data_IF_291591577433
#
_entry.id   IF_291591577433
#
_cell.length_a   1.000
_cell.length_b   1.000
_cell.length_c   1.000
_cell.angle_alpha   90.00
_cell.angle_beta   90.00
_cell.angle_gamma   90.00
#
_symmetry.space_group_name_H-M   'P 1'
#
loop_
_entity.id
_entity.type
_entity.pdbx_description
1 polymer ?
#
# COMPACT_ATOMS: atom_id res chain seq x y z
N UNK A 1 3.22 -0.66 22.98
CA UNK A 1 3.23 1.01 22.05
C UNK A 1 1.91 1.55 22.58
N UNK A 2 1.82 2.61 23.33
CA UNK A 2 0.43 3.80 24.01
C UNK A 2 0.01 4.50 22.55
N UNK A 3 -0.94 4.78 22.20
CA UNK A 3 -1.20 5.62 21.31
C UNK A 3 -2.31 6.46 21.37
N UNK A 4 -1.92 7.97 21.64
CA UNK A 4 -2.92 9.06 21.82
C UNK A 4 -3.58 9.50 21.20
N UNK A 5 -4.81 9.35 21.05
CA UNK A 5 -5.57 10.09 20.28
C UNK A 5 -5.41 11.26 19.62
N UNK A 6 -5.03 12.26 18.66
CA UNK A 6 -5.26 13.85 18.93
C UNK A 6 -6.04 14.36 17.51
N UNK A 7 -6.81 13.87 16.43
CA UNK A 7 -7.93 13.87 15.62
C UNK A 7 -8.91 13.37 15.64
N UNK A 8 -8.88 12.09 16.05
CA UNK A 8 -9.90 11.33 16.30
C UNK A 8 -10.84 10.98 17.59
N UNK A 9 -11.82 10.36 17.79
CA UNK A 9 -12.69 10.03 18.80
C UNK A 9 -12.92 8.38 18.68
N UNK A 10 -12.97 7.66 20.09
CA UNK A 10 -13.76 6.36 20.40
C UNK A 10 -14.33 6.41 19.82
N UNK A 11 -14.89 5.26 19.29
CA UNK A 11 -16.49 4.51 18.24
C UNK A 11 -16.76 5.53 17.54
N UNK A 12 -16.49 6.52 16.58
CA UNK A 12 -16.81 7.21 15.57
C UNK A 12 -15.81 6.40 14.01
N UNK A 13 -16.55 6.48 13.60
CA UNK A 13 -16.29 5.92 12.31
C UNK A 13 -15.07 7.08 11.47
N UNK A 14 -14.05 6.74 11.38
CA UNK A 14 -13.08 7.62 11.08
C UNK A 14 -13.10 8.21 9.39
N UNK A 15 -13.76 7.60 8.89
CA UNK A 15 -14.07 7.51 7.29
C UNK A 15 -15.51 8.57 7.13
N UNK A 16 -16.54 8.83 8.19
CA UNK A 16 -17.12 9.75 8.43
C UNK A 16 -16.99 11.20 8.70
N UNK A 17 -15.94 11.19 8.94
CA UNK A 17 -15.40 13.03 9.37
C UNK A 17 -14.82 13.37 8.03
N UNK A 18 -15.22 12.79 6.71
CA UNK A 18 -14.99 13.74 5.57
C UNK A 18 -16.15 13.85 4.65
N UNK A 19 -16.42 14.58 4.26
CA UNK A 19 -17.09 14.99 2.79
C UNK A 19 -17.17 13.86 1.71
N UNK A 20 -17.86 13.31 0.96
CA UNK A 20 -17.23 12.07 -0.16
C UNK A 20 -17.73 12.44 -1.15
N UNK A 21 -17.19 12.76 -2.76
CA UNK A 21 -17.62 12.59 -3.67
C UNK A 21 -17.29 11.94 -4.60
N UNK A 22 -17.94 11.61 -6.06
CA UNK A 22 -17.44 10.96 -6.82
C UNK A 22 -16.71 12.04 -7.98
N UNK A 23 -15.67 11.12 -8.79
CA UNK A 23 -15.34 12.14 -9.67
C UNK A 23 -14.35 11.35 -10.89
N UNK A 24 -14.50 11.16 -12.04
CA UNK A 24 -14.03 10.80 -13.09
C UNK A 24 -12.70 10.84 -12.97
N UNK A 25 -11.50 10.29 -13.26
CA UNK A 25 -10.77 10.10 -13.79
C UNK A 25 -10.32 9.75 -14.67
N UNK A 26 -9.85 10.53 -15.93
CA UNK A 26 -9.38 10.33 -17.10
C UNK A 26 -7.89 10.44 -17.56
N UNK A 27 -7.15 9.86 -18.24
CA UNK A 27 -6.04 9.96 -18.63
C UNK A 27 -5.80 10.07 -20.17
N UNK A 28 -5.67 11.11 -21.22
CA UNK A 28 -5.60 11.36 -21.97
C UNK A 28 -4.57 11.46 -23.06
N UNK A 29 -3.85 10.95 -24.06
CA UNK A 29 -3.02 11.73 -24.86
C UNK A 29 -2.93 12.67 -25.50
N UNK A 30 -1.74 13.33 -26.08
CA UNK A 30 -1.49 14.84 -26.81
C UNK A 30 -2.57 14.64 -28.51
N UNK A 31 -2.99 13.62 -28.81
CA UNK A 31 -4.26 13.50 -30.10
C UNK A 31 -5.36 13.52 -29.79
N UNK A 32 -6.05 13.64 -27.83
CA UNK A 32 -7.01 13.25 -27.28
C UNK A 32 -7.85 12.08 -27.10
N UNK A 33 -7.23 10.98 -27.24
CA UNK A 33 -7.50 9.51 -27.29
C UNK A 33 -7.32 9.52 -25.84
N UNK A 34 -8.27 8.25 -25.12
CA UNK A 34 -8.48 8.03 -24.12
C UNK A 34 -7.78 6.65 -23.28
N UNK A 35 -6.76 7.41 -22.72
CA UNK A 35 -5.84 5.76 -22.41
C UNK A 35 -6.00 5.27 -21.45
N UNK A 36 -6.62 5.90 -20.34
CA UNK A 36 -7.38 5.77 -19.28
C UNK A 36 -8.70 6.06 -18.61
N UNK A 37 -10.07 6.04 -18.05
CA UNK A 37 -10.29 6.98 -17.55
C UNK A 37 -11.80 5.18 -16.52
N UNK A 38 -11.65 6.01 -15.27
CA UNK A 38 -12.52 5.42 -14.51
C UNK A 38 -13.57 6.28 -14.19
N UNK A 39 -14.99 6.27 -14.14
CA UNK A 39 -15.88 6.69 -13.63
C UNK A 39 -16.32 6.64 -12.02
N UNK A 40 -16.79 7.75 -11.46
CA UNK A 40 -17.53 7.50 -9.86
C UNK A 40 -16.49 6.51 -8.78
N UNK A 41 -15.12 7.32 -9.15
CA UNK A 41 -14.39 7.32 -8.42
C UNK A 41 -14.59 7.71 -7.12
N UNK A 42 -14.82 7.26 -5.89
CA UNK A 42 -14.75 7.95 -4.94
C UNK A 42 -13.81 8.59 -3.85
N UNK A 43 -13.49 9.52 -3.61
CA UNK A 43 -12.56 10.54 -3.03
C UNK A 43 -13.21 11.81 -2.00
N UNK A 44 -12.47 11.83 -0.95
CA UNK A 44 -13.12 13.18 -0.09
C UNK A 44 -13.02 13.94 -1.22
N UNK A 45 -14.29 15.06 -0.66
CA UNK A 45 -14.51 16.07 -1.62
C UNK A 45 -13.10 17.40 -1.42
N UNK A 46 -12.67 17.84 -0.16
CA UNK A 46 -11.72 18.10 -0.02
C UNK A 46 -10.17 18.03 -1.46
N UNK A 47 -10.08 16.64 -1.80
CA UNK A 47 -8.98 16.35 -2.01
C UNK A 47 -9.37 17.24 -3.73
N UNK A 48 -8.05 17.34 -4.25
CA UNK A 48 -7.87 18.30 -5.61
C UNK A 48 -8.35 17.44 -7.32
N UNK A 49 -8.36 17.70 -7.77
CA UNK A 49 -8.76 16.94 -9.27
C UNK A 49 -7.55 15.87 -9.70
N UNK A 50 -6.31 16.88 -9.52
CA UNK A 50 -4.86 16.26 -9.82
C UNK A 50 -4.78 15.09 -9.04
N UNK A 51 -5.06 15.41 -7.50
CA UNK A 51 -5.09 14.08 -6.79
C UNK A 51 -6.04 12.71 -6.44
N UNK A 52 -6.93 13.19 -7.26
CA UNK A 52 -7.87 12.19 -7.29
C UNK A 52 -7.25 11.12 -8.93
N UNK A 53 -6.75 12.08 -9.82
CA UNK A 53 -6.31 11.53 -10.58
C UNK A 53 -4.45 10.64 -10.22
N UNK A 54 -3.92 11.12 -9.43
CA UNK A 54 -2.55 10.69 -9.45
C UNK A 54 -3.19 9.14 -8.97
N UNK A 55 -3.56 9.54 -7.87
CA UNK A 55 -4.77 8.40 -6.65
C UNK A 55 -5.33 7.24 -7.51
N UNK A 56 -6.29 7.36 -8.41
CA UNK A 56 -6.78 6.47 -9.14
C UNK A 56 -5.84 5.66 -9.90
N UNK A 57 -5.31 6.98 -11.29
CA UNK A 57 -4.28 6.29 -12.31
C UNK A 57 -3.19 4.87 -11.60
N UNK A 58 -2.33 5.69 -10.41
CA UNK A 58 -1.23 5.20 -9.72
C UNK A 58 -1.55 4.19 -8.65
N UNK A 59 -2.10 4.43 -7.87
CA UNK A 59 -2.53 3.66 -6.47
C UNK A 59 -3.40 2.87 -6.29
N UNK A 60 -4.78 3.28 -6.97
CA UNK A 60 -6.28 2.36 -6.85
C UNK A 60 -5.56 0.36 -7.61
N UNK A 61 -5.59 -0.26 -7.16
CA UNK A 61 -5.42 -1.38 -7.28
C UNK A 61 -6.61 -2.02 -8.48
N UNK A 62 -5.83 -2.35 -10.12
CA UNK A 62 -6.98 -2.12 -10.87
C UNK A 62 -7.49 -3.69 -11.27
N UNK A 63 -7.21 -4.63 -10.51
CA UNK A 63 -7.90 -6.28 -10.44
C UNK A 63 -7.90 -6.93 -9.40
N UNK A 64 -8.58 -8.06 -9.24
CA UNK A 64 -8.42 -8.82 -7.68
C UNK A 64 -9.28 -8.73 -6.64
N UNK A 65 -9.31 -7.31 -6.60
CA UNK A 65 -10.15 -6.70 -5.67
C UNK A 65 -11.77 -7.27 -5.47
N UNK A 66 -12.03 -8.09 -4.58
CA UNK A 66 -13.19 -8.61 -4.28
C UNK A 66 -14.89 -7.24 -4.32
N UNK A 67 -15.96 -7.70 -5.21
CA UNK A 67 -16.72 -6.68 -5.35
C UNK A 67 -18.42 -7.33 -4.77
N UNK A 68 -19.29 -6.68 -4.89
CA UNK A 68 -20.34 -7.24 -4.46
C UNK A 68 -20.93 -8.17 -5.20
N UNK A 69 -20.72 -8.41 -6.46
CA UNK A 69 -21.45 -8.70 -7.06
C UNK A 69 -20.96 -10.16 -7.32
N UNK A 70 -19.57 -10.75 -6.54
CA UNK A 70 -19.11 -11.96 -6.39
C UNK A 70 -18.23 -11.98 -7.25
N UNK A 71 -17.74 -11.60 -8.35
CA UNK A 71 -16.53 -11.09 -9.30
C UNK A 71 -15.28 -10.23 -8.37
N UNK A 72 -14.52 -10.12 -9.30
CA UNK A 72 -12.96 -9.36 -8.80
C UNK A 72 -13.12 -8.21 -9.90
N UNK A 73 -12.75 -7.04 -9.40
CA UNK A 73 -12.09 -5.69 -9.96
C UNK A 73 -11.18 -4.67 -9.64
N UNK A 74 -11.55 -3.59 -10.20
CA UNK A 74 -10.61 -2.75 -9.43
C UNK A 74 -11.05 -2.12 -7.89
N UNK A 75 -10.46 -1.29 -7.23
CA UNK A 75 -10.83 -0.28 -6.03
C UNK A 75 -11.47 0.93 -6.77
N UNK A 76 -12.47 1.62 -6.19
CA UNK A 76 -13.40 2.38 -6.74
C UNK A 76 -13.33 3.59 -5.58
N UNK A 77 -12.86 3.19 -4.64
CA UNK A 77 -12.43 4.52 -3.39
C UNK A 77 -11.11 4.52 -2.57
N UNK A 78 -11.29 5.65 -2.14
CA UNK A 78 -10.12 5.76 -1.28
C UNK A 78 -10.17 5.44 -0.09
N UNK A 79 -11.10 5.10 0.82
CA UNK A 79 -11.72 4.09 1.54
C UNK A 79 -10.82 2.82 1.49
N UNK A 80 -11.11 2.06 0.64
CA UNK A 80 -10.59 1.16 0.44
C UNK A 80 -9.20 0.91 0.16
N UNK A 81 -8.02 2.35 -0.29
CA UNK A 81 -6.64 2.43 -0.07
C UNK A 81 -6.55 2.73 1.03
N UNK A 82 -6.95 3.31 1.81
CA UNK A 82 -6.59 3.96 3.14
C UNK A 82 -6.73 2.77 4.11
N UNK A 83 -7.90 2.12 3.97
CA UNK A 83 -8.41 1.07 4.87
C UNK A 83 -7.31 -0.18 4.77
N UNK A 84 -6.54 -0.71 3.49
CA UNK A 84 -5.81 -1.58 3.45
C UNK A 84 -4.40 -1.51 3.96
N UNK A 85 -3.95 -0.12 3.47
CA UNK A 85 -3.13 0.67 4.30
C UNK A 85 -2.71 0.52 6.04
N UNK A 86 -3.74 1.19 6.68
CA UNK A 86 -3.71 1.36 7.36
C UNK A 86 -4.15 0.15 8.53
N UNK A 87 -5.38 -0.56 8.01
CA UNK A 87 -5.90 -1.87 8.18
C UNK A 87 -4.11 -2.86 8.63
N UNK A 88 -3.80 -3.26 7.50
CA UNK A 88 -2.85 -4.18 7.39
C UNK A 88 -1.35 -3.43 8.61
N UNK A 89 -1.31 -2.64 8.73
CA UNK A 89 0.33 -1.68 9.74
C UNK A 89 -0.48 -2.57 10.97
N UNK A 90 -1.82 -1.87 11.36
CA UNK A 90 -2.48 -2.24 12.44
C UNK A 90 -2.38 -3.66 12.68
N UNK A 91 -2.60 -4.72 11.97
CA UNK A 91 -2.98 -5.85 11.53
C UNK A 91 -1.64 -6.53 12.20
N UNK A 92 -0.19 -6.29 11.26
CA UNK A 92 1.21 -6.71 11.61
C UNK A 92 1.54 -6.20 13.08
N UNK A 93 1.22 -4.51 14.07
CA UNK A 93 1.62 -4.13 14.89
C UNK A 93 0.57 -5.44 15.83
N UNK A 94 -0.96 -6.15 15.63
CA UNK A 94 -1.00 -6.47 16.57
C UNK A 94 -0.78 -8.39 16.75
N UNK A 95 -0.23 -8.59 15.46
CA UNK A 95 0.24 -9.75 15.38
C UNK A 95 1.87 -10.37 16.71
N UNK A 96 2.30 -8.93 16.10
CA UNK A 96 4.08 -8.85 16.71
C UNK A 96 3.68 -8.10 18.37
N UNK A 97 2.72 -7.82 18.49
CA UNK A 97 2.22 -7.14 20.23
C UNK A 97 2.92 -5.96 20.40
N UNK A 98 2.90 -5.09 19.24
CA UNK A 98 3.51 -4.09 19.01
C UNK A 98 2.41 -3.20 19.89
N UNK A 99 0.80 -3.06 20.72
CA UNK A 99 0.31 -2.39 20.56
C UNK A 99 0.36 -2.47 22.61
N UNK A 100 0.21 -1.62 23.31
CA UNK A 100 -0.03 -1.84 24.75
C UNK A 100 -1.81 -2.61 24.88
N UNK A 101 -2.33 -2.24 24.39
CA UNK A 101 -3.96 -2.68 24.41
C UNK A 101 -4.59 -2.16 23.18
N UNK A 102 -6.22 -3.15 22.98
CA UNK A 102 -6.69 -2.72 22.05
C UNK A 102 -7.23 -1.60 21.17
N UNK A 103 -7.62 -0.74 22.13
CA UNK A 103 -7.72 0.83 22.16
C UNK A 103 -6.67 1.24 21.44
N UNK A 104 -5.63 0.94 21.59
CA UNK A 104 -3.73 1.64 21.49
C UNK A 104 -4.55 1.36 19.45
N UNK A 105 -4.37 0.27 19.39
CA UNK A 105 -4.48 -0.18 17.98
C UNK A 105 -5.35 0.28 17.07
N UNK A 106 -6.80 0.57 18.08
CA UNK A 106 -7.74 1.49 17.11
C UNK A 106 -7.42 2.16 16.75
N UNK A 107 -6.69 3.03 17.84
CA UNK A 107 -5.92 4.64 17.99
C UNK A 107 -5.39 5.42 16.58
N UNK A 108 -4.06 3.75 16.68
CA UNK A 108 -3.36 3.77 15.94
C UNK A 108 -4.31 3.87 14.51
N UNK A 109 -5.02 3.00 14.17
CA UNK A 109 -5.83 3.53 12.91
C UNK A 109 -6.35 3.88 12.45
N UNK A 110 -7.23 4.77 13.47
CA UNK A 110 -7.84 6.05 13.11
C UNK A 110 -7.17 6.85 13.30
N UNK A 111 -6.22 7.37 13.88
CA UNK A 111 -5.27 8.68 13.37
C UNK A 111 -4.67 8.28 12.38
N UNK A 112 -4.07 7.16 11.72
CA UNK A 112 -3.31 7.43 10.48
C UNK A 112 -4.36 7.18 9.06
N UNK A 113 -5.58 7.62 9.48
CA UNK A 113 -6.63 7.02 8.17
C UNK A 113 -6.94 8.76 8.57
N UNK A 114 -7.36 9.24 9.30
CA UNK A 114 -7.72 10.74 9.46
C UNK A 114 -6.50 11.66 8.77
N UNK A 115 -4.91 11.38 9.60
CA UNK A 115 -4.11 11.86 8.31
C UNK A 115 -4.25 11.60 7.11
N UNK A 116 -4.36 10.67 6.35
CA UNK A 116 -4.18 10.29 5.04
C UNK A 116 -5.28 11.14 4.61
N UNK A 117 -6.62 10.80 4.61
CA UNK A 117 -7.84 11.49 4.54
C UNK A 117 -7.87 13.17 3.95
N UNK A 118 -7.36 13.33 4.99
CA UNK A 118 -6.97 14.96 5.36
C UNK A 118 -5.52 15.35 5.00
N UNK A 119 -4.27 14.25 3.77
CA UNK A 119 -3.64 14.77 3.27
C UNK A 119 -2.07 15.11 3.93
N UNK A 120 -2.31 14.54 5.57
CA UNK A 120 -1.21 15.20 6.59
C UNK A 120 -0.24 14.31 6.94
N UNK A 121 -0.42 13.21 6.43
CA UNK A 121 0.73 12.06 5.90
C UNK A 121 0.38 11.35 4.88
N UNK A 122 1.29 11.12 4.12
CA UNK A 122 1.89 10.03 2.74
C UNK A 122 2.91 9.27 3.05
N UNK A 123 2.86 7.83 3.32
CA UNK A 123 4.01 6.88 2.86
C UNK A 123 4.82 7.21 1.68
N UNK A 124 5.79 6.50 1.39
CA UNK A 124 6.70 6.59 0.28
C UNK A 124 5.49 5.53 -0.43
N UNK A 125 5.98 5.40 -2.32
CA UNK A 125 5.26 4.95 -3.10
C UNK A 125 4.84 3.68 -3.59
N UNK A 126 6.02 2.96 -3.10
CA UNK A 126 5.60 1.67 -2.96
C UNK A 126 4.86 0.61 -1.78
N UNK A 127 4.66 1.60 -0.76
CA UNK A 127 3.66 1.44 0.56
C UNK A 127 2.23 0.99 -0.32
N UNK A 128 1.92 2.15 -1.44
CA UNK A 128 0.59 2.62 -1.87
C UNK A 128 0.36 1.32 -3.06
N UNK A 129 1.52 1.09 -3.54
CA UNK A 129 0.95 -0.23 -4.49
C UNK A 129 0.79 -1.40 -3.83
N UNK A 130 1.45 -1.50 -2.71
CA UNK A 130 1.71 -3.08 -2.60
C UNK A 130 1.32 -3.51 -1.00
N UNK A 131 1.33 -2.68 -0.02
CA UNK A 131 0.67 -2.74 1.26
C UNK A 131 -0.59 -3.40 1.56
N UNK A 132 -1.27 -4.35 2.37
CA UNK A 132 -2.53 -4.60 2.27
C UNK A 132 -3.21 -5.08 1.62
N UNK A 133 -2.54 -5.76 0.41
CA UNK A 133 -3.49 -6.31 -1.08
C UNK A 133 -3.69 -7.83 -0.57
N UNK A 134 -3.28 -8.42 0.27
CA UNK A 134 -2.82 -10.03 0.86
C UNK A 134 -4.19 -9.78 2.25
N UNK A 135 -4.10 -8.57 2.94
CA UNK A 135 -4.47 -8.31 4.21
C UNK A 135 -5.89 -8.42 3.91
N UNK A 136 -6.24 -7.22 3.33
CA UNK A 136 -8.02 -6.74 2.67
C UNK A 136 -8.56 -7.08 1.66
N UNK A 137 -7.53 -8.22 0.82
CA UNK A 137 -8.58 -8.76 -0.46
C UNK A 137 -7.86 -10.60 -0.71
N UNK A 138 -6.99 -10.98 0.05
CA UNK A 138 -6.62 -12.01 -0.28
C UNK A 138 -5.76 -12.21 -1.31
N UNK A 139 -5.04 -11.43 -2.12
CA UNK A 139 -4.37 -10.96 -3.26
C UNK A 139 -2.92 -12.00 -2.96
N UNK A 140 -2.76 -12.33 -3.27
CA UNK A 140 -1.06 -13.31 -3.65
C UNK A 140 -0.51 -13.07 -5.18
N UNK A 141 0.44 -13.17 -4.77
CA UNK A 141 1.28 -13.43 -7.01
C UNK A 141 2.36 -14.03 -6.85
N UNK A 142 3.35 -14.65 -7.83
CA UNK A 142 4.10 -15.36 -7.84
C UNK A 142 5.18 -15.10 -7.01
N UNK A 143 6.10 -15.74 -6.75
CA UNK A 143 6.98 -15.50 -5.63
C UNK A 143 7.89 -14.43 -6.88
N UNK A 144 8.79 -13.11 -6.35
CA UNK A 144 10.08 -12.38 -7.03
C UNK A 144 10.77 -12.25 -6.62
N UNK A 145 11.57 -13.02 -5.91
CA UNK A 145 12.75 -13.44 -5.18
C UNK A 145 13.67 -12.15 -4.59
N UNK A 146 12.25 -11.76 -3.51
CA UNK A 146 12.76 -10.76 -2.51
C UNK A 146 12.92 -11.49 -1.33
N UNK A 147 13.80 -11.03 -0.22
CA UNK A 147 13.96 -12.10 1.07
C UNK A 147 12.81 -11.28 2.35
N UNK A 148 12.41 -12.03 3.17
CA UNK A 148 12.01 -11.67 4.09
C UNK A 148 12.49 -12.11 5.73
N UNK A 149 12.87 -11.47 6.73
CA UNK A 149 13.36 -11.98 7.71
C UNK A 149 12.33 -12.40 8.94
N UNK A 150 12.34 -13.60 9.27
CA UNK A 150 11.97 -14.21 10.93
C UNK A 150 12.17 -13.12 12.12
N UNK A 151 11.03 -12.36 12.43
CA UNK A 151 10.88 -11.66 13.55
C UNK A 151 11.66 -11.41 14.81
N UNK A 152 11.47 -13.21 14.84
CA UNK A 152 12.13 -13.44 16.33
C UNK A 152 13.50 -14.30 15.94
N UNK A 153 13.35 -15.05 15.42
CA UNK A 153 14.92 -15.30 14.90
C UNK A 153 15.97 -14.60 14.08
N UNK A 154 15.33 -13.85 12.86
CA UNK A 154 16.07 -12.39 12.35
C UNK A 154 16.80 -13.78 11.44
N UNK A 155 16.25 -15.12 11.31
CA UNK A 155 17.08 -15.86 9.84
C UNK A 155 15.71 -14.91 8.77
N UNK A 156 16.61 -15.08 7.47
CA UNK A 156 15.99 -14.82 6.37
C UNK A 156 15.14 -16.04 5.02
N UNK A 157 14.79 -16.23 4.76
CA UNK A 157 13.81 -17.04 4.08
C UNK A 157 13.56 -16.10 2.65
N UNK A 158 13.45 -16.68 1.19
CA UNK A 158 12.94 -16.04 -0.05
C UNK A 158 11.46 -16.01 0.52
N UNK A 159 10.81 -15.14 0.20
CA UNK A 159 8.78 -14.80 0.03
C UNK A 159 8.78 -15.86 -0.86
N UNK A 160 7.31 -16.28 -0.35
CA UNK A 160 6.79 -17.53 -1.24
C UNK A 160 5.81 -16.47 -2.02
N UNK A 161 5.27 -15.61 -1.92
CA UNK A 161 4.53 -14.75 -2.85
C UNK A 161 4.97 -13.52 -3.21
N UNK A 162 4.34 -12.89 -3.35
CA UNK A 162 4.35 -10.84 -4.12
C UNK A 162 4.03 -10.14 -2.84
N UNK A 163 2.55 -10.38 -2.20
CA UNK A 163 1.58 -9.88 -1.46
C UNK A 163 1.61 -10.28 -0.10
N UNK A 164 2.06 -11.23 0.37
CA UNK A 164 1.61 -11.76 1.65
C UNK A 164 2.72 -10.92 2.91
N UNK A 165 3.91 -11.15 2.06
CA UNK A 165 5.14 -10.15 2.69
C UNK A 165 5.66 -9.13 1.52
N UNK A 166 5.09 -8.08 1.69
CA UNK A 166 5.24 -7.19 0.01
C UNK A 166 6.20 -6.28 0.03
N UNK A 167 6.77 -6.18 -0.59
CA UNK A 167 8.20 -5.29 -0.73
C UNK A 167 7.47 -4.19 -0.84
N UNK A 168 7.29 -3.00 0.66
CA UNK A 168 6.96 -1.97 0.61
C UNK A 168 7.89 -0.45 0.97
N UNK A 169 9.14 -0.74 0.71
CA UNK A 169 10.35 0.07 0.80
C UNK A 169 10.71 0.43 -0.76
N UNK A 170 11.04 2.10 -0.72
CA UNK A 170 11.65 2.93 -1.86
C UNK A 170 13.26 2.82 -1.72
N UNK A 171 13.77 2.35 -0.74
CA UNK A 171 15.31 2.61 -0.69
C UNK A 171 16.15 1.71 0.05
N UNK A 172 17.35 1.25 -1.11
CA UNK A 172 17.90 -0.42 -0.48
C UNK A 172 19.40 -0.18 -0.90
N UNK A 173 20.13 -0.53 -0.31
CA UNK A 173 21.41 -0.41 -0.40
C UNK A 173 21.95 -1.57 -0.73
N UNK A 174 23.21 -1.75 -1.64
CA UNK A 174 23.41 -3.65 -2.17
C UNK A 174 24.94 -3.24 -1.95
N UNK A 175 25.91 -3.78 -1.38
CA UNK A 175 27.11 -4.35 -1.52
C UNK A 175 27.18 -4.99 -2.89
N UNK A 176 28.71 -4.83 -3.34
CA UNK A 176 29.06 -5.62 -4.32
C UNK A 176 30.53 -5.81 -3.93
N UNK A 177 30.89 -7.15 -4.49
CA UNK A 177 32.06 -7.84 -4.08
C UNK A 177 33.01 -7.61 -5.33
N UNK A 178 34.38 -7.53 -5.43
CA UNK A 178 35.27 -7.17 -6.67
C UNK A 178 35.22 -8.65 -7.45
N UNK A 179 33.94 -9.26 -7.98
CA UNK A 179 34.41 -10.53 -8.47
C UNK A 179 33.22 -9.95 -9.54
N UNK A 180 33.54 -10.60 -11.42
CA UNK A 180 32.63 -10.54 -11.94
C UNK A 180 31.25 -10.79 -12.26
N UNK A 181 31.48 -12.76 -11.59
CA UNK A 181 30.52 -13.56 -12.13
C UNK A 181 30.20 -14.45 -10.64
N UNK A 182 30.75 -14.49 -9.84
CA UNK A 182 30.15 -15.06 -8.76
C UNK A 182 29.13 -14.38 -7.87
N UNK A 183 28.37 -15.19 -7.23
CA UNK A 183 27.60 -14.59 -6.33
C UNK A 183 27.95 -13.43 -4.87
N UNK A 184 27.28 -12.15 -5.47
CA UNK A 184 27.65 -11.04 -4.55
C UNK A 184 28.18 -10.04 -5.93
N UNK A 185 28.67 -10.67 -6.54
CA UNK A 185 29.80 -9.95 -8.03
C UNK A 185 28.71 -9.12 -8.69
N UNK A 186 29.40 -8.61 -9.87
CA UNK A 186 28.92 -7.35 -10.47
C UNK A 186 27.67 -8.17 -11.10
N UNK A 187 27.74 -8.93 -12.24
CA UNK A 187 26.92 -9.58 -12.89
C UNK A 187 25.61 -9.92 -11.99
N UNK A 188 25.61 -10.19 -10.59
CA UNK A 188 24.69 -10.77 -9.77
C UNK A 188 23.97 -9.80 -9.07
N UNK A 189 24.93 -8.29 -9.03
CA UNK A 189 24.11 -7.08 -8.57
C UNK A 189 23.31 -6.55 -9.31
N UNK A 190 23.71 -6.66 -11.20
CA UNK A 190 22.92 -6.45 -12.01
C UNK A 190 21.67 -6.98 -12.11
N UNK A 191 21.20 -8.15 -11.47
CA UNK A 191 19.96 -8.92 -11.37
C UNK A 191 19.42 -8.62 -10.34
N UNK A 192 20.14 -8.37 -9.37
CA UNK A 192 19.58 -7.88 -8.14
C UNK A 192 18.43 -6.87 -8.26
N UNK A 193 19.09 -5.30 -8.54
CA UNK A 193 18.86 -3.96 -9.16
C UNK A 193 17.77 -4.19 -9.89
N UNK A 194 17.98 -4.96 -11.11
CA UNK A 194 16.71 -5.54 -12.24
C UNK A 194 15.81 -5.74 -11.25
N UNK A 195 15.52 -6.53 -10.03
CA UNK A 195 14.20 -7.02 -9.53
C UNK A 195 14.02 -5.98 -8.38
N UNK A 196 14.53 -4.82 -7.77
CA UNK A 196 14.34 -3.27 -7.36
C UNK A 196 13.36 -2.84 -8.19
N UNK A 197 14.21 -2.44 -9.29
CA UNK A 197 12.70 -1.46 -10.15
C UNK A 197 11.87 -2.41 -10.40
N UNK A 198 11.42 -3.19 -10.92
CA UNK A 198 10.80 -3.92 -10.84
C UNK A 198 9.29 -3.27 -10.18
N UNK A 199 9.96 -3.47 -8.80
CA UNK A 199 8.82 -3.21 -7.72
C UNK A 199 8.21 -1.32 -7.67
N UNK A 200 9.13 -0.68 -7.74
CA UNK A 200 9.87 0.91 -7.00
C UNK A 200 10.94 1.26 -6.61
#
# INVERSE_FOLDING_TARGET
MKITRRFTKPGVDVFSTVEWTKRTSRITNSDGSVVFEMKDAEVPKSWSQLATDIMVSKYFRKAGVPQEDGKTGPEKSVRQVVHRLAGCWRHWGEKHGYFDTKDDAEAFYDELCHMMLHQMCAPNSPQWFNTGLNFAYGITGPAQGHWVADPETGEVSLADDAYSHPQPHACFIQSVDDDLVGEGGIMDLWTREARLFKYG
#
